data_IF_210679117202
#
_entry.id   IF_210679117202
#
_cell.length_a   1.000
_cell.length_b   1.000
_cell.length_c   1.000
_cell.angle_alpha   90.00
_cell.angle_beta   90.00
_cell.angle_gamma   90.00
#
_symmetry.space_group_name_H-M   'P 1'
#
loop_
_entity.id
_entity.type
_entity.pdbx_description
1 polymer ?
#
# COMPACT_ATOMS: atom_id res chain seq x y z
N UNK A 1 12.51 -21.71 -4.63
CA UNK A 1 11.98 -20.31 -4.23
C UNK A 1 12.73 -20.29 -2.74
N UNK A 2 12.63 -18.88 -2.36
CA UNK A 2 13.30 -18.51 -1.60
C UNK A 2 12.37 -16.96 -0.86
N UNK A 3 12.03 -16.71 0.30
CA UNK A 3 11.69 -15.42 0.69
C UNK A 3 12.80 -14.15 0.93
N UNK A 4 12.76 -13.66 0.18
CA UNK A 4 13.35 -12.49 0.87
C UNK A 4 12.85 -10.97 1.29
N UNK A 5 13.55 -10.33 1.86
CA UNK A 5 13.16 -8.78 2.70
C UNK A 5 13.77 -7.53 1.39
N UNK A 6 13.53 -6.66 1.02
CA UNK A 6 13.67 -5.65 0.55
C UNK A 6 13.82 -4.30 1.29
N UNK A 7 15.00 -3.96 0.64
CA UNK A 7 14.69 -2.11 1.48
C UNK A 7 14.43 -1.32 0.77
N UNK A 8 13.46 -0.62 1.14
CA UNK A 8 12.77 0.05 0.58
C UNK A 8 12.68 2.02 1.98
N UNK A 9 13.28 2.68 0.66
CA UNK A 9 13.35 4.02 1.13
C UNK A 9 13.02 5.28 -0.03
N UNK A 10 11.48 6.40 0.69
CA UNK A 10 11.12 6.84 -0.53
C UNK A 10 12.42 8.12 -0.72
N UNK A 11 13.28 8.49 -0.10
CA UNK A 11 14.49 9.42 -0.45
C UNK A 11 15.25 8.13 -0.64
N UNK A 12 15.81 6.97 -1.68
CA UNK A 12 16.25 6.43 -2.60
C UNK A 12 16.84 7.22 -3.46
N UNK A 13 18.06 6.79 -4.32
CA UNK A 13 18.23 7.23 -5.31
C UNK A 13 17.70 6.08 -6.83
N UNK A 14 16.86 5.13 -6.18
CA UNK A 14 16.73 4.21 -6.83
C UNK A 14 14.98 4.57 -7.54
N UNK A 15 14.21 3.94 -8.75
CA UNK A 15 13.37 4.43 -9.28
C UNK A 15 12.36 3.49 -8.30
N UNK A 16 12.33 2.98 -7.89
CA UNK A 16 11.43 2.15 -6.63
C UNK A 16 10.11 2.85 -6.53
N UNK A 17 8.68 2.34 -7.15
CA UNK A 17 7.54 1.97 -6.77
C UNK A 17 7.04 0.78 -6.32
N UNK A 18 7.28 0.32 -4.92
CA UNK A 18 6.92 -0.89 -4.26
C UNK A 18 5.91 -1.25 -4.72
N UNK A 19 4.42 -0.96 -4.77
CA UNK A 19 3.62 -1.53 -5.41
C UNK A 19 3.29 -1.90 -6.80
N UNK A 20 4.43 -2.10 -7.83
CA UNK A 20 4.68 -2.53 -8.86
C UNK A 20 6.30 -2.94 -8.94
N UNK A 21 6.90 -1.91 -8.63
CA UNK A 21 8.39 -2.80 -8.89
C UNK A 21 9.65 -2.36 -8.29
N UNK A 22 10.49 -2.95 -8.00
CA UNK A 22 11.72 -2.50 -6.80
C UNK A 22 12.93 -2.78 -7.59
N UNK A 23 13.95 -1.76 -7.95
CA UNK A 23 14.87 -1.06 -8.46
C UNK A 23 16.42 -1.33 -7.67
N UNK A 24 16.86 -2.32 -7.92
CA UNK A 24 18.39 -2.88 -7.30
C UNK A 24 19.73 -3.06 -8.18
N UNK A 25 20.84 -3.01 -7.79
CA UNK A 25 22.13 -3.50 -8.83
C UNK A 25 22.40 -4.74 -8.85
N UNK A 26 23.28 -5.54 -9.56
CA UNK A 26 23.65 -6.62 -9.97
C UNK A 26 23.80 -7.78 -9.19
N UNK A 27 24.52 -6.62 -8.04
CA UNK A 27 24.95 -7.69 -7.01
C UNK A 27 23.93 -8.50 -5.78
N UNK A 28 22.77 -8.12 -6.15
CA UNK A 28 21.60 -8.63 -5.47
C UNK A 28 20.96 -9.64 -6.72
N UNK A 29 21.14 -9.23 -8.22
CA UNK A 29 20.43 -10.61 -9.24
C UNK A 29 19.99 -11.75 -9.15
N UNK A 30 20.99 -12.27 -8.29
CA UNK A 30 21.16 -13.81 -8.08
C UNK A 30 20.24 -14.13 -6.75
N UNK A 31 19.75 -13.41 -5.48
CA UNK A 31 19.17 -13.05 -4.84
C UNK A 31 17.91 -13.17 -5.25
N UNK A 32 17.56 -12.13 -6.21
CA UNK A 32 16.09 -11.45 -6.56
C UNK A 32 15.93 -12.59 -7.10
N UNK A 33 16.23 -13.45 -8.34
CA UNK A 33 15.93 -13.77 -9.31
C UNK A 33 15.32 -16.03 -8.51
N UNK A 34 15.77 -15.74 -7.48
CA UNK A 34 15.32 -17.04 -6.21
C UNK A 34 13.81 -16.45 -5.67
N UNK A 35 13.59 -15.51 -5.44
CA UNK A 35 12.80 -14.74 -5.07
C UNK A 35 11.25 -14.85 -6.07
N UNK A 36 11.65 -15.01 -7.48
CA UNK A 36 10.78 -14.87 -9.19
C UNK A 36 9.40 -16.21 -8.42
N UNK A 37 8.14 -15.90 -8.78
CA UNK A 37 7.07 -16.47 -8.03
C UNK A 37 6.85 -16.80 -6.55
N UNK A 38 7.96 -16.29 -6.06
CA UNK A 38 7.73 -16.28 -4.44
C UNK A 38 7.33 -15.05 -3.51
N UNK A 39 7.64 -14.87 -2.35
CA UNK A 39 7.17 -13.69 -1.55
C UNK A 39 8.22 -12.64 -1.15
N UNK A 40 7.91 -11.79 -1.45
CA UNK A 40 9.01 -11.23 0.13
C UNK A 40 8.45 -9.94 0.98
N UNK A 41 8.93 -9.50 1.70
CA UNK A 41 8.60 -8.45 2.50
C UNK A 41 9.40 -6.82 2.33
N UNK A 42 8.71 -6.12 2.42
CA UNK A 42 9.44 -4.84 2.48
C UNK A 42 9.99 -3.95 4.00
N UNK A 43 11.22 -3.61 4.06
CA UNK A 43 11.29 -3.05 5.32
C UNK A 43 12.03 -1.76 4.91
N UNK A 44 11.59 -0.75 5.76
CA UNK A 44 11.80 0.51 5.65
C UNK A 44 13.05 1.17 6.95
N UNK A 45 14.03 1.41 6.39
CA UNK A 45 15.17 1.69 7.48
C UNK A 45 15.02 2.66 8.31
N UNK A 46 16.00 2.85 9.51
CA UNK A 46 15.95 4.20 10.38
C UNK A 46 16.00 5.46 9.62
N UNK A 47 17.13 5.22 8.64
CA UNK A 47 17.37 6.35 8.30
C UNK A 47 17.00 6.14 6.68
N UNK A 48 16.16 7.16 6.50
CA UNK A 48 15.71 7.28 5.05
C UNK A 48 16.76 8.11 4.18
N UNK A 49 16.59 9.34 4.86
CA UNK A 49 17.00 11.09 4.35
C UNK A 49 18.48 11.24 4.68
N UNK A 50 19.23 10.23 5.13
CA UNK A 50 20.70 10.63 5.37
C UNK A 50 21.45 9.81 6.47
N UNK A 51 22.68 10.44 6.07
CA UNK A 51 23.34 9.29 7.79
C UNK A 51 23.14 9.57 9.07
N UNK A 52 22.68 10.83 9.56
CA UNK A 52 22.09 11.54 10.68
C UNK A 52 20.90 11.32 10.92
N UNK A 53 20.18 11.33 9.99
CA UNK A 53 18.69 11.03 9.60
C UNK A 53 17.81 10.03 10.80
N UNK A 54 16.59 9.89 11.69
CA UNK A 54 16.16 9.27 12.30
C UNK A 54 14.47 9.02 11.21
N UNK A 55 14.68 9.77 10.77
CA UNK A 55 12.65 9.80 9.69
C UNK A 55 12.41 8.77 9.37
N UNK A 56 12.85 7.24 9.34
CA UNK A 56 12.38 5.78 9.37
C UNK A 56 11.91 5.39 9.58
N UNK A 57 10.80 4.37 10.01
CA UNK A 57 10.58 3.59 10.89
C UNK A 57 11.05 1.96 11.62
N UNK A 58 12.18 1.78 11.03
CA UNK A 58 12.80 0.72 11.15
C UNK A 58 11.93 -0.41 11.49
N UNK A 59 11.54 -0.55 10.24
CA UNK A 59 9.99 -1.88 10.47
C UNK A 59 9.67 -2.33 9.24
N UNK A 60 9.47 -3.44 8.70
CA UNK A 60 8.78 -4.07 8.22
C UNK A 60 6.80 -3.73 8.20
N UNK A 61 6.97 -3.39 6.74
CA UNK A 61 5.35 -2.33 6.53
C UNK A 61 4.52 -2.98 5.43
N UNK A 62 5.42 -3.74 4.36
CA UNK A 62 4.16 -4.15 3.33
C UNK A 62 4.46 -5.99 2.96
N UNK A 63 3.86 -6.67 2.01
CA UNK A 63 4.81 -7.63 1.59
C UNK A 63 3.87 -7.40 -0.46
N UNK A 64 5.18 -8.31 -0.92
CA UNK A 64 4.63 -8.65 -2.39
C UNK A 64 5.19 -9.61 -3.08
N UNK A 65 4.74 -10.33 -3.96
CA UNK A 65 5.08 -11.32 -4.60
C UNK A 65 5.66 -11.18 -6.00
N UNK A 66 6.99 -11.83 -6.29
CA UNK A 66 7.94 -10.45 -7.22
C UNK A 66 7.54 -12.26 -8.38
N UNK A 67 6.95 -11.39 -9.54
CA UNK A 67 6.42 -12.17 -11.14
C UNK A 67 7.74 -12.37 -12.02
N UNK A 68 8.51 -11.15 -12.25
CA UNK A 68 9.73 -11.02 -13.27
C UNK A 68 10.75 -10.22 -12.97
N UNK A 69 11.79 -10.71 -12.85
CA UNK A 69 13.18 -9.68 -12.90
C UNK A 69 13.11 -9.07 -14.34
N UNK A 70 13.64 -7.93 -14.91
CA UNK A 70 13.81 -7.22 -16.31
C UNK A 70 15.34 -6.45 -16.13
N UNK A 71 16.01 -6.39 -16.99
CA UNK A 71 17.35 -5.23 -16.58
C UNK A 71 16.75 -4.26 -16.78
N UNK A 72 17.02 -3.17 -16.35
CA UNK A 72 17.39 -1.42 -16.59
C UNK A 72 18.14 -1.07 -17.76
N UNK A 73 17.18 -0.65 -19.41
CA UNK A 73 17.73 -0.27 -20.31
C UNK A 73 18.70 0.89 -20.33
N UNK A 74 17.91 1.78 -19.24
CA UNK A 74 18.92 3.14 -18.53
C UNK A 74 20.09 3.17 -17.81
N UNK A 75 20.12 2.06 -17.27
CA UNK A 75 21.20 2.01 -16.20
C UNK A 75 21.63 1.18 -15.79
N UNK A 76 22.95 0.41 -16.80
CA UNK A 76 23.86 -0.82 -16.78
C UNK A 76 23.92 -1.21 -15.39
N UNK A 77 24.06 -2.40 -15.49
CA UNK A 77 23.98 -3.34 -14.10
C UNK A 77 23.25 -3.11 -13.21
N UNK A 78 22.01 -2.60 -13.88
CA UNK A 78 20.93 -2.58 -12.56
C UNK A 78 19.47 -3.46 -13.16
N UNK A 79 18.49 -3.93 -12.30
CA UNK A 79 17.50 -4.62 -12.60
C UNK A 79 16.18 -3.92 -12.08
N UNK A 80 15.06 -4.16 -12.51
CA UNK A 80 14.34 -3.84 -11.97
C UNK A 80 13.07 -5.44 -11.03
N UNK A 81 12.43 -5.84 -10.33
CA UNK A 81 11.89 -6.76 -10.14
C UNK A 81 10.61 -6.17 -10.27
N UNK A 82 9.54 -6.57 -11.21
CA UNK A 82 8.30 -6.43 -11.11
C UNK A 82 7.71 -7.48 -9.92
N UNK A 83 6.66 -6.28 -9.19
CA UNK A 83 6.02 -7.09 -8.34
C UNK A 83 4.48 -7.39 -8.49
N UNK A 84 3.96 -8.51 -7.64
CA UNK A 84 2.17 -7.96 -8.39
C UNK A 84 1.66 -8.74 -6.34
N UNK A 85 0.22 -8.41 -6.11
CA UNK A 85 -0.34 -8.38 -5.11
C UNK A 85 0.36 -7.94 -3.53
N UNK A 86 1.10 -6.65 -3.92
CA UNK A 86 1.08 -5.80 -3.30
C UNK A 86 0.11 -5.16 -1.66
N UNK A 87 0.60 -5.45 -0.42
CA UNK A 87 -0.53 -5.39 0.58
C UNK A 87 0.48 -5.14 1.71
N UNK A 88 -0.17 -3.78 2.23
CA UNK A 88 0.52 -3.21 3.58
C UNK A 88 -0.25 -3.77 4.38
N UNK A 89 1.04 -3.46 5.86
CA UNK A 89 0.53 -4.26 6.74
C UNK A 89 -0.15 -3.10 7.47
N UNK A 90 -1.50 -3.80 8.04
CA UNK A 90 -2.06 -3.05 9.70
C UNK A 90 -1.24 -2.63 10.20
N UNK A 91 -0.40 -3.05 10.65
CA UNK A 91 0.82 -2.61 11.75
C UNK A 91 1.90 -3.09 11.58
N UNK A 92 2.66 -1.89 11.10
CA UNK A 92 4.50 -1.73 10.82
C UNK A 92 4.82 -3.12 11.84
N UNK A 93 5.60 -3.74 11.31
CA UNK A 93 6.29 -4.84 12.22
C UNK A 93 7.44 -4.44 12.93
N UNK A 94 8.32 -3.60 13.82
CA UNK A 94 9.57 -3.38 14.11
C UNK A 94 10.24 -4.44 13.86
N UNK A 95 11.84 -4.72 13.81
CA UNK A 95 12.87 -5.37 13.37
C UNK A 95 13.10 -6.07 14.47
N UNK A 96 12.68 -6.29 15.41
CA UNK A 96 12.53 -6.77 16.49
C UNK A 96 11.54 -6.81 17.71
N UNK A 97 11.16 -7.80 19.07
CA UNK A 97 10.02 -7.74 19.83
C UNK A 97 10.75 -7.76 20.60
N UNK A 98 10.81 -6.67 21.96
CA UNK A 98 11.28 -7.37 22.92
C UNK A 98 13.07 -7.35 22.67
N UNK A 99 13.89 -8.10 23.14
CA UNK A 99 15.14 -8.76 23.27
C UNK A 99 15.41 -9.58 21.73
N UNK A 100 14.22 -10.08 21.00
CA UNK A 100 14.40 -11.22 19.98
C UNK A 100 13.99 -10.39 18.61
N UNK A 101 15.06 -10.96 17.64
CA UNK A 101 14.67 -10.14 15.96
C UNK A 101 13.97 -11.01 14.98
N UNK A 102 12.97 -10.80 14.90
CA UNK A 102 12.15 -11.78 13.52
C UNK A 102 13.49 -12.32 12.40
N UNK A 103 14.35 -11.39 12.02
CA UNK A 103 14.88 -12.13 11.09
C UNK A 103 16.56 -12.62 12.00
N UNK A 104 16.48 -14.31 12.45
CA UNK A 104 17.68 -14.93 12.71
C UNK A 104 19.28 -14.18 11.84
N UNK A 105 19.27 -13.67 11.26
CA UNK A 105 20.57 -13.64 10.50
C UNK A 105 20.88 -11.92 10.81
N UNK A 106 20.03 -11.70 11.61
CA UNK A 106 20.58 -10.12 12.26
C UNK A 106 21.06 -10.56 13.46
N UNK A 107 21.44 -11.64 14.05
CA UNK A 107 22.02 -11.54 15.09
C UNK A 107 23.36 -12.20 15.29
N UNK A 108 24.39 -11.84 15.90
CA UNK A 108 25.72 -12.29 15.36
C UNK A 108 25.85 -13.40 16.44
N UNK A 109 27.09 -14.29 16.67
CA UNK A 109 27.06 -15.58 17.82
C UNK A 109 27.21 -14.92 18.85
N UNK A 110 28.07 -13.60 19.26
CA UNK A 110 28.05 -12.73 20.71
C UNK A 110 26.42 -12.24 20.80
N UNK A 111 25.77 -12.38 20.37
CA UNK A 111 23.93 -11.99 20.33
C UNK A 111 24.30 -10.23 20.14
N UNK A 112 25.36 -9.37 19.43
CA UNK A 112 25.40 -8.21 19.39
C UNK A 112 24.12 -8.16 17.92
N UNK A 113 23.89 -7.19 17.17
CA UNK A 113 23.60 -6.68 15.81
C UNK A 113 24.35 -6.46 15.21
N UNK A 114 23.99 -7.67 13.62
CA UNK A 114 24.79 -8.15 12.57
C UNK A 114 24.55 -6.74 11.84
N UNK A 115 25.04 -5.67 12.08
CA UNK A 115 24.86 -4.27 11.05
C UNK A 115 25.63 -4.00 9.44
N UNK A 116 26.40 -5.47 9.48
CA UNK A 116 26.24 -5.17 8.02
C UNK A 116 25.40 -5.82 6.86
N UNK A 117 25.35 -6.81 7.84
CA UNK A 117 23.74 -7.82 6.97
C UNK A 117 22.72 -6.48 7.04
N UNK A 118 22.38 -5.58 8.14
CA UNK A 118 21.17 -4.65 8.35
C UNK A 118 21.26 -3.84 7.07
N UNK A 119 22.36 -3.67 6.91
CA UNK A 119 22.61 -2.37 5.85
C UNK A 119 21.85 -3.12 4.15
N UNK A 120 22.17 -4.53 3.98
CA UNK A 120 22.15 -5.01 2.61
C UNK A 120 20.45 -4.76 2.14
N UNK A 121 20.29 -3.92 0.86
CA UNK A 121 18.98 -3.93 0.49
C UNK A 121 18.64 -5.17 0.15
N UNK A 122 18.64 -6.21 -0.37
CA UNK A 122 17.97 -7.51 -0.14
C UNK A 122 18.91 -8.57 0.74
N UNK A 123 17.58 -9.36 1.45
CA UNK A 123 18.05 -10.35 2.49
C UNK A 123 17.53 -11.88 2.43
N UNK A 124 17.52 -12.49 2.31
CA UNK A 124 17.26 -13.97 2.54
C UNK A 124 16.85 -13.98 3.77
N UNK A 125 15.17 -14.69 3.66
CA UNK A 125 14.67 -15.03 5.00
C UNK A 125 14.28 -16.45 5.08
N UNK A 126 14.87 -17.18 6.29
CA UNK A 126 13.57 -18.66 6.03
C UNK A 126 12.39 -18.08 6.32
N UNK A 127 11.40 -19.06 5.64
CA UNK A 127 9.92 -18.92 5.47
C UNK A 127 9.00 -19.10 6.67
N UNK A 128 9.73 -19.99 7.55
CA UNK A 128 9.38 -19.70 9.46
C UNK A 128 9.12 -18.17 10.00
N UNK A 129 10.92 -17.62 9.55
CA UNK A 129 10.63 -15.93 10.03
C UNK A 129 9.77 -15.00 9.37
N UNK A 130 9.95 -15.45 7.60
CA UNK A 130 8.54 -14.65 6.79
C UNK A 130 7.39 -14.54 7.31
N UNK A 131 6.80 -15.82 7.83
CA UNK A 131 5.52 -16.38 8.36
C UNK A 131 5.11 -15.91 9.62
N UNK A 132 6.11 -15.34 10.50
CA UNK A 132 5.99 -14.31 11.88
C UNK A 132 5.97 -13.01 11.60
N UNK A 133 6.62 -12.78 10.85
CA UNK A 133 6.65 -11.26 10.37
C UNK A 133 5.06 -10.90 9.78
N UNK A 134 4.38 -11.85 8.59
CA UNK A 134 3.49 -11.60 8.34
C UNK A 134 2.06 -11.65 9.28
N UNK A 135 2.15 -12.76 10.16
CA UNK A 135 1.39 -12.94 11.65
C UNK A 135 1.48 -11.39 12.18
N UNK A 136 2.38 -10.79 12.46
CA UNK A 136 2.38 -9.43 13.43
C UNK A 136 2.12 -8.61 12.43
N UNK A 137 2.48 -8.67 11.28
CA UNK A 137 1.69 -7.35 10.25
C UNK A 137 0.32 -7.31 10.05
N UNK A 138 -0.45 -8.19 10.54
CA UNK A 138 -2.41 -8.25 9.84
C UNK A 138 -2.49 -8.48 11.30
N UNK A 139 -2.37 -8.00 12.14
CA UNK A 139 -3.27 -8.23 13.14
C UNK A 139 -4.67 -7.22 12.97
N UNK A 140 -5.55 -7.90 13.39
CA UNK A 140 -7.33 -6.81 13.17
C UNK A 140 -7.13 -6.36 14.29
N UNK A 141 -7.10 -5.46 14.71
CA UNK A 141 -7.66 -4.61 15.46
C UNK A 141 -9.55 -4.16 15.06
N UNK A 142 -9.95 -4.58 15.40
CA UNK A 142 -11.63 -4.05 15.41
C UNK A 142 -12.18 -3.01 15.52
N UNK A 143 -12.18 -2.13 14.33
CA UNK A 143 -12.81 -1.15 14.59
C UNK A 143 -14.03 -0.82 15.84
N UNK A 144 -14.38 0.47 16.57
CA UNK A 144 -15.63 0.42 17.64
C UNK A 144 -16.88 0.01 17.15
N UNK A 145 -16.96 0.44 15.33
CA UNK A 145 -18.10 0.32 14.93
C UNK A 145 -18.17 -1.21 14.63
N UNK A 146 -17.37 -2.13 14.48
CA UNK A 146 -17.42 -3.43 13.81
C UNK A 146 -17.89 -4.13 15.19
N UNK A 147 -17.15 -3.87 16.65
CA UNK A 147 -17.74 -4.08 18.52
C UNK A 147 -19.08 -4.22 17.88
N UNK A 148 -19.87 -3.46 17.16
CA UNK A 148 -21.44 -2.78 17.93
C UNK A 148 -22.21 -3.80 16.59
N UNK A 149 -22.77 -4.84 17.48
CA UNK A 149 -23.42 -5.35 16.44
C UNK A 149 -24.89 -5.03 15.97
N UNK A 150 -25.12 -3.72 15.34
CA UNK A 150 -26.02 -2.96 15.13
C UNK A 150 -26.89 -2.56 14.37
N UNK A 151 -25.87 -3.09 13.00
CA UNK A 151 -26.60 -3.12 11.82
C UNK A 151 -26.08 -4.49 10.78
N UNK A 152 -26.82 -5.52 10.87
CA UNK A 152 -26.34 -7.27 10.43
C UNK A 152 -25.96 -6.59 8.97
N UNK A 153 -24.77 -6.75 8.35
CA UNK A 153 -23.65 -7.15 7.52
C UNK A 153 -23.07 -8.57 7.99
N UNK A 154 -23.07 -9.49 7.54
CA UNK A 154 -22.15 -10.92 8.28
C UNK A 154 -20.76 -10.54 8.68
N UNK A 155 -20.84 -10.61 9.65
CA UNK A 155 -19.26 -10.64 10.10
C UNK A 155 -18.50 -11.68 9.19
N UNK A 156 -17.43 -10.72 8.73
CA UNK A 156 -16.56 -12.10 7.60
C UNK A 156 -15.70 -12.73 8.94
N UNK A 157 -15.66 -13.72 8.79
CA UNK A 157 -15.24 -15.02 9.98
C UNK A 157 -13.92 -15.29 9.61
N UNK A 158 -13.29 -13.78 9.75
CA UNK A 158 -11.48 -14.08 9.73
C UNK A 158 -10.87 -14.43 11.12
N UNK A 159 -10.44 -15.83 10.73
CA UNK A 159 -9.44 -16.92 11.22
C UNK A 159 -8.11 -16.23 11.61
N UNK A 160 -7.69 -16.39 12.66
CA UNK A 160 -6.95 -15.26 13.47
C UNK A 160 -5.61 -14.95 13.61
N UNK A 161 -5.17 -15.88 12.53
CA UNK A 161 -3.71 -16.34 12.05
C UNK A 161 -3.54 -16.18 10.28
N UNK A 162 -3.29 -15.14 9.58
CA UNK A 162 -3.73 -15.16 7.88
C UNK A 162 -1.79 -16.02 7.73
N UNK A 163 -2.18 -17.13 7.12
CA UNK A 163 -1.31 -17.50 6.63
C UNK A 163 -0.26 -17.23 5.05
N UNK A 164 0.57 -17.29 4.53
CA UNK A 164 1.06 -16.79 2.90
C UNK A 164 -0.53 -17.05 1.96
N UNK A 165 -1.14 -18.39 2.48
CA UNK A 165 -2.41 -18.57 1.25
C UNK A 165 -3.23 -17.79 1.31
N UNK A 166 -3.21 -16.68 2.45
CA UNK A 166 -4.84 -15.91 2.58
C UNK A 166 -4.04 -14.97 1.62
N UNK A 167 -3.28 -14.26 1.69
CA UNK A 167 -2.06 -12.97 0.33
C UNK A 167 -2.72 -12.88 -0.51
N UNK A 168 -3.45 -14.17 -1.29
CA UNK A 168 -3.77 -14.52 -2.55
C UNK A 168 -5.51 -13.78 -2.10
N UNK A 169 -6.31 -14.46 -1.56
CA UNK A 169 -7.13 -14.33 -1.36
C UNK A 169 -7.87 -12.40 -1.57
N UNK A 170 -8.78 -12.45 -2.32
CA UNK A 170 -9.57 -11.89 -3.04
C UNK A 170 -10.39 -10.48 -1.94
N UNK A 171 -11.14 -11.48 -0.90
CA UNK A 171 -11.79 -11.06 -0.03
C UNK A 171 -10.97 -10.22 0.84
N UNK A 172 -9.96 -10.93 1.47
CA UNK A 172 -8.70 -10.56 2.32
C UNK A 172 -8.20 -9.10 1.59
N UNK A 173 -7.89 -9.17 0.90
CA UNK A 173 -6.87 -8.00 0.04
C UNK A 173 -8.28 -6.78 -0.12
N UNK A 174 -9.60 -6.87 -0.39
CA UNK A 174 -10.47 -5.78 -0.95
C UNK A 174 -10.53 -5.51 1.02
N UNK A 175 -10.91 -6.06 1.95
CA UNK A 175 -10.98 -5.95 3.58
C UNK A 175 -9.73 -4.99 3.74
N UNK A 176 -8.80 -5.18 3.49
CA UNK A 176 -7.78 -4.54 3.79
C UNK A 176 -6.97 -3.22 2.92
N UNK A 177 -7.34 -3.05 2.01
CA UNK A 177 -7.63 -1.88 0.96
C UNK A 177 -8.44 -1.44 1.79
N UNK A 178 -9.70 -1.86 1.54
CA UNK A 178 -10.95 -0.76 2.00
C UNK A 178 -10.48 -0.28 3.50
N UNK A 179 -9.90 -0.45 4.39
CA UNK A 179 -9.30 -0.33 5.90
C UNK A 179 -8.52 1.25 5.96
N UNK A 180 -7.68 0.25 4.86
CA UNK A 180 -6.14 1.44 4.72
C UNK A 180 -6.95 2.71 4.02
N UNK A 181 -7.75 2.99 2.80
CA UNK A 181 -7.95 3.74 2.45
C UNK A 181 -8.56 4.99 3.23
N UNK A 182 -10.08 3.95 4.06
CA UNK A 182 -10.48 4.77 5.32
C UNK A 182 -10.06 5.34 5.84
N UNK A 183 -8.73 4.73 6.53
CA UNK A 183 -8.49 5.35 7.66
C UNK A 183 -7.19 6.62 6.90
N UNK A 184 -6.78 6.25 5.88
CA UNK A 184 -5.96 7.53 5.23
C UNK A 184 -6.60 8.64 5.16
N UNK A 185 -7.71 8.46 5.25
CA UNK A 185 -8.92 9.74 4.61
C UNK A 185 -9.61 10.58 5.91
N UNK A 186 -9.38 9.63 7.04
CA UNK A 186 -9.80 10.13 8.52
C UNK A 186 -11.59 10.21 7.86
N UNK A 187 -11.85 8.78 7.21
CA UNK A 187 -13.15 8.63 6.61
C UNK A 187 -13.86 9.24 6.61
N UNK A 188 -13.18 10.52 5.81
CA UNK A 188 -13.46 11.41 5.05
C UNK A 188 -13.75 11.56 3.07
N UNK A 189 -14.92 12.13 2.55
CA UNK A 189 -14.64 11.86 1.35
C UNK A 189 -13.88 12.86 0.98
N UNK A 190 -12.91 12.30 -0.24
CA UNK A 190 -12.21 13.47 -0.60
C UNK A 190 -12.44 14.25 -1.44
N UNK A 191 -13.65 13.67 -1.84
CA UNK A 191 -14.02 15.20 -3.19
C UNK A 191 -14.82 15.93 -2.35
N UNK A 192 -15.88 15.55 -1.45
CA UNK A 192 -16.32 16.80 -0.72
C UNK A 192 -16.22 17.27 0.68
N UNK A 193 -15.07 16.09 1.28
CA UNK A 193 -15.11 16.64 2.74
C UNK A 193 -15.73 16.03 3.71
N UNK A 194 -16.82 15.78 3.39
CA UNK A 194 -17.73 15.35 4.60
C UNK A 194 -17.29 13.81 4.95
N UNK A 195 -17.40 13.60 6.56
CA UNK A 195 -17.03 12.70 7.48
C UNK A 195 -18.92 12.22 7.79
N UNK A 196 -19.11 11.45 7.12
CA UNK A 196 -20.56 10.71 7.50
C UNK A 196 -20.28 9.70 8.52
N UNK A 197 -21.09 9.78 9.20
CA UNK A 197 -20.77 8.13 10.53
C UNK A 197 -22.32 7.75 10.55
N UNK A 198 -22.44 7.12 10.71
CA UNK A 198 -24.01 6.41 10.95
C UNK A 198 -24.22 6.43 12.34
N UNK A 199 -25.23 5.76 13.27
CA UNK A 199 -26.14 5.68 14.42
C UNK A 199 -24.78 4.49 14.89
N UNK A 200 -24.41 3.64 14.51
CA UNK A 200 -23.42 2.70 14.85
C UNK A 200 -22.06 2.89 14.37
N UNK A 201 -21.41 3.91 14.59
CA UNK A 201 -20.38 4.49 14.09
C UNK A 201 -19.44 4.33 12.94
N UNK A 202 -20.27 3.70 12.04
CA UNK A 202 -20.26 2.93 10.48
C UNK A 202 -19.93 4.75 9.83
N UNK A 203 -18.59 4.38 8.63
CA UNK A 203 -18.29 5.78 8.17
C UNK A 203 -19.30 5.36 6.73
N UNK A 204 -20.09 6.42 5.73
CA UNK A 204 -20.08 6.21 4.39
C UNK A 204 -19.28 6.96 3.39
N UNK A 205 -18.25 5.79 3.37
CA UNK A 205 -17.14 6.04 2.59
C UNK A 205 -16.69 4.67 1.58
N UNK A 206 -16.60 4.72 0.56
CA UNK A 206 -16.16 3.22 -0.07
C UNK A 206 -14.54 4.12 -0.64
N UNK A 207 -13.93 2.83 -0.64
CA UNK A 207 -12.43 2.95 -0.64
C UNK A 207 -12.67 2.44 -2.29
N UNK A 208 -12.60 3.80 -3.30
CA UNK A 208 -12.41 3.47 -4.90
C UNK A 208 -10.87 3.55 -5.42
N UNK A 209 -10.95 2.29 -6.11
CA UNK A 209 -9.40 2.36 -6.99
C UNK A 209 -9.60 3.55 -8.49
N UNK A 210 -8.48 4.12 -8.08
CA UNK A 210 -8.17 4.82 -8.92
C UNK A 210 -7.42 4.40 -10.27
N UNK A 211 -6.93 3.70 -10.66
CA UNK A 211 -6.58 2.23 -11.52
C UNK A 211 -7.05 1.39 -10.81
N UNK A 212 -8.54 0.50 -11.45
CA UNK A 212 -9.38 -0.83 -10.85
C UNK A 212 -8.41 -1.84 -11.50
N UNK A 213 -8.92 -2.76 -10.34
CA UNK A 213 -8.48 -3.90 -9.95
C UNK A 213 -7.82 -5.20 -11.84
N UNK A 214 -9.01 -5.14 -12.49
CA UNK A 214 -9.52 -5.84 -13.44
C UNK A 214 -8.29 -5.02 -14.70
N UNK A 215 -7.57 -3.91 -14.36
CA UNK A 215 -6.69 -2.98 -15.29
C UNK A 215 -5.22 -3.06 -14.80
N UNK A 216 -4.93 -4.27 -14.07
CA UNK A 216 -3.83 -4.29 -13.12
C UNK A 216 -3.36 -3.63 -11.93
N UNK A 217 -4.35 -2.71 -11.23
CA UNK A 217 -4.59 -1.76 -10.19
C UNK A 217 -4.03 -2.54 -8.79
N UNK A 218 -3.50 -1.76 -8.51
CA UNK A 218 -2.88 -2.90 -6.84
C UNK A 218 -3.70 -2.15 -5.69
N UNK A 219 -3.94 -3.18 -5.08
CA UNK A 219 -4.84 -2.42 -3.40
C UNK A 219 -3.96 -1.77 -2.54
N UNK A 220 -3.25 -0.78 -2.79
CA UNK A 220 -2.27 0.29 -1.96
C UNK A 220 -3.15 1.88 -1.93
N UNK A 221 -3.15 2.75 -0.87
CA UNK A 221 -4.06 4.35 -0.45
C UNK A 221 -3.51 4.72 -1.77
N UNK A 222 -2.00 4.89 -2.59
CA UNK A 222 -1.65 5.38 -3.38
C UNK A 222 -2.41 5.40 -4.63
N UNK A 223 -3.05 4.50 -4.76
CA UNK A 223 -4.25 3.87 -5.98
C UNK A 223 -5.43 3.97 -5.27
N UNK A 224 -5.76 4.58 -3.99
CA UNK A 224 -7.03 4.51 -3.60
C UNK A 224 -7.92 5.68 -3.35
N UNK A 225 -8.98 6.08 -3.67
CA UNK A 225 -9.63 7.08 -2.95
C UNK A 225 -10.94 6.89 -1.99
N UNK A 226 -10.95 7.90 -1.25
CA UNK A 226 -11.99 7.31 -0.07
C UNK A 226 -13.05 8.30 -0.41
N UNK A 227 -14.40 7.69 -1.44
CA UNK A 227 -15.36 8.66 -1.94
C UNK A 227 -16.70 8.17 -1.16
N UNK A 228 -17.83 9.04 -0.84
CA UNK A 228 -19.27 8.89 -0.76
C UNK A 228 -20.05 8.33 -2.02
N UNK A 229 -20.49 7.26 -1.76
CA UNK A 229 -21.48 6.04 -3.01
C UNK A 229 -22.03 6.82 -4.17
N UNK A 230 -21.92 8.22 -3.65
CA UNK A 230 -22.80 9.20 -5.39
C UNK A 230 -21.21 9.72 -6.05
N UNK A 231 -20.44 9.74 -5.16
CA UNK A 231 -19.09 10.53 -6.13
C UNK A 231 -18.12 9.28 -6.56
N UNK A 232 -18.26 8.33 -5.84
CA UNK A 232 -17.52 7.51 -6.12
C UNK A 232 -18.19 6.69 -7.76
N UNK A 233 -19.50 6.79 -7.98
CA UNK A 233 -20.05 6.44 -8.90
C UNK A 233 -19.79 7.34 -10.11
N UNK A 234 -19.81 8.75 -9.90
CA UNK A 234 -18.98 9.84 -11.07
C UNK A 234 -18.02 9.51 -11.17
N UNK A 235 -17.28 9.35 -10.28
CA UNK A 235 -15.53 8.86 -10.90
C UNK A 235 -15.38 7.54 -11.51
N UNK A 236 -15.83 6.61 -11.07
CA UNK A 236 -15.94 5.47 -12.05
C UNK A 236 -16.39 5.49 -13.49
N UNK A 237 -17.55 6.04 -13.65
CA UNK A 237 -18.44 6.91 -14.67
C UNK A 237 -17.46 8.09 -15.40
N UNK A 238 -16.68 8.28 -14.72
CA UNK A 238 -15.36 9.20 -16.03
C UNK A 238 -16.00 10.62 -15.84
N UNK A 239 -17.01 10.97 -15.21
CA UNK A 239 -18.06 12.65 -15.06
C UNK A 239 -16.92 13.11 -14.11
N UNK A 240 -16.11 12.76 -13.24
CA UNK A 240 -15.06 13.23 -12.59
C UNK A 240 -13.86 12.68 -12.68
N UNK A 241 -12.16 13.47 -12.80
CA UNK A 241 -11.22 12.95 -12.72
C UNK A 241 -10.40 13.85 -11.76
N UNK A 242 -9.13 13.77 -11.71
CA UNK A 242 -7.81 14.34 -10.86
C UNK A 242 -6.75 14.55 -12.06
N UNK A 243 -6.41 15.59 -11.39
CA UNK A 243 -5.08 16.20 -12.35
C UNK A 243 -3.93 15.50 -10.75
N UNK A 244 -2.70 15.76 -11.74
CA UNK A 244 -1.41 15.42 -11.01
C UNK A 244 -1.48 16.70 -10.11
N UNK A 245 -1.87 17.78 -9.81
CA UNK A 245 -1.83 18.43 -8.76
C UNK A 245 -3.01 18.36 -7.57
N UNK A 246 -3.59 17.82 -7.90
CA UNK A 246 -4.64 17.04 -7.29
C UNK A 246 -5.98 17.82 -7.36
N UNK A 247 -6.43 19.16 -8.31
CA UNK A 247 -7.40 19.32 -9.19
C UNK A 247 -8.09 18.45 -9.44
N UNK A 248 -9.92 18.84 -9.18
CA UNK A 248 -10.85 18.21 -9.52
C UNK A 248 -11.18 18.45 -10.83
N UNK A 249 -11.20 17.74 -11.96
CA UNK A 249 -11.70 18.27 -13.45
C UNK A 249 -13.23 17.28 -13.37
N UNK A 250 -13.92 18.31 -13.79
CA UNK A 250 -15.12 17.55 -14.29
C UNK A 250 -15.17 17.32 -16.02
N UNK A 251 -16.06 16.57 -16.31
CA UNK A 251 -16.31 16.29 -17.83
C UNK A 251 -16.72 17.36 -18.11
N UNK A 252 -16.38 17.84 -19.32
CA UNK A 252 -17.17 18.44 -20.51
C UNK A 252 -18.66 18.16 -20.69
N UNK A 253 -18.75 17.24 -20.74
CA UNK A 253 -20.38 16.13 -21.23
C UNK A 253 -21.16 16.79 -19.75
N UNK A 254 -20.86 17.40 -18.94
CA UNK A 254 -21.82 18.23 -17.44
C UNK A 254 -21.71 16.58 -16.54
N UNK A 255 -21.72 17.92 -15.56
CA UNK A 255 -22.48 17.29 -14.23
C UNK A 255 -23.88 17.89 -14.08
N UNK A 256 -24.81 16.81 -13.12
CA UNK A 256 -25.91 17.92 -13.38
C UNK A 256 -25.96 18.80 -12.42
N UNK A 257 -26.58 19.88 -11.54
CA UNK A 257 -26.36 21.34 -11.07
C UNK A 257 -26.06 20.56 -9.70
N UNK A 258 -27.13 20.04 -9.12
CA UNK A 258 -27.09 19.57 -8.06
C UNK A 258 -25.90 18.29 -7.65
N UNK A 259 -25.30 17.78 -8.33
CA UNK A 259 -24.09 17.06 -8.22
C UNK A 259 -23.20 17.96 -7.79
N UNK A 260 -22.71 19.31 -8.89
CA UNK A 260 -21.76 19.77 -8.66
C UNK A 260 -21.80 20.95 -7.11
N UNK A 261 -22.75 20.80 -6.86
CA UNK A 261 -22.54 21.51 -5.12
C UNK A 261 -22.03 20.35 -4.59
N UNK A 262 -21.97 19.33 -4.51
CA UNK A 262 -21.02 18.07 -3.70
C UNK A 262 -19.21 18.63 -3.89
N UNK A 263 -19.10 19.08 -4.73
CA UNK A 263 -17.66 19.25 -4.84
C UNK A 263 -17.20 20.60 -3.89
N UNK A 264 -16.45 20.25 -3.06
CA UNK A 264 -15.22 21.36 -2.44
C UNK A 264 -15.15 22.96 -3.36
N UNK A 265 -15.55 23.58 -2.90
CA UNK A 265 -15.52 24.84 -3.96
C UNK A 265 -14.16 25.54 -4.28
N UNK A 266 -13.10 24.73 -3.87
CA UNK A 266 -12.18 25.33 -4.35
C UNK A 266 -11.42 24.22 -5.29
N UNK A 267 -12.61 23.25 -5.55
CA UNK A 267 -12.31 22.30 -6.82
C UNK A 267 -10.68 21.81 -6.32
N UNK A 268 -10.32 21.46 -5.26
CA UNK A 268 -9.12 20.65 -4.67
C UNK A 268 -9.63 18.94 -3.65
N UNK A 269 -9.25 18.14 -4.36
CA UNK A 269 -9.10 16.73 -3.66
C UNK A 269 -8.57 17.40 -2.41
N UNK A 270 -9.28 16.71 -1.06
CA UNK A 270 -8.56 16.48 0.37
C UNK A 270 -7.51 15.07 0.13
N UNK A 271 -6.08 15.23 0.77
CA UNK A 271 -5.81 13.73 0.22
C UNK A 271 -4.85 13.85 1.62
N UNK A 272 -4.49 12.42 1.86
CA UNK A 272 -3.98 11.97 3.05
C UNK A 272 -2.58 12.94 3.63
N UNK A 273 -3.05 13.33 5.05
CA UNK A 273 -1.66 13.91 5.32
C UNK A 273 -0.58 13.41 5.54
N UNK A 274 -0.41 12.20 5.53
CA UNK A 274 1.17 11.84 5.20
C UNK A 274 1.29 11.43 3.53
N UNK A 275 2.34 12.23 3.12
CA UNK A 275 2.79 12.14 1.79
C UNK A 275 3.02 10.66 0.77
N UNK A 276 3.43 10.01 1.44
CA UNK A 276 3.63 8.70 1.10
C UNK A 276 1.90 7.75 1.00
N UNK A 277 0.91 8.59 1.30
CA UNK A 277 -0.02 7.66 1.03
C UNK A 277 -0.97 9.01 -0.15
N UNK A 278 -0.52 9.78 -0.70
CA UNK A 278 -1.28 10.40 -1.34
C UNK A 278 -1.33 9.93 -2.48
N UNK A 279 -2.49 10.13 -3.86
CA UNK A 279 -2.66 9.42 -4.92
C UNK A 279 -1.61 9.78 -5.95
N UNK A 280 -1.11 8.56 -6.21
CA UNK A 280 0.39 8.61 -7.01
C UNK A 280 -0.08 8.80 -8.58
N UNK A 281 0.80 10.03 -9.32
CA UNK A 281 0.19 10.58 -10.42
C UNK A 281 0.08 9.30 -11.41
N UNK A 282 0.97 8.34 -11.52
CA UNK A 282 0.60 6.72 -12.76
C UNK A 282 -0.95 7.13 -12.53
N UNK A 283 -1.07 6.27 -11.23
CA UNK A 283 -2.74 5.75 -11.56
C UNK A 283 -3.70 6.86 -11.62
N UNK A 284 -3.36 8.35 -11.28
CA UNK A 284 -4.30 9.46 -12.33
C UNK A 284 -4.19 9.81 -13.66
N UNK A 285 -3.36 9.67 -14.10
CA UNK A 285 -2.78 9.37 -15.19
C UNK A 285 -3.51 8.65 -16.15
N UNK A 286 -2.98 7.37 -15.68
CA UNK A 286 -4.15 6.27 -16.23
C UNK A 286 -5.75 6.22 -16.21
N UNK A 287 -6.04 7.10 -15.06
CA UNK A 287 -7.71 7.31 -15.19
C UNK A 287 -8.02 8.32 -16.45
N UNK A 288 -7.49 9.33 -15.61
CA UNK A 288 -7.29 10.25 -16.88
C UNK A 288 -7.80 9.90 -18.43
N UNK A 289 -6.85 9.08 -18.83
CA UNK A 289 -6.77 8.63 -20.34
C UNK A 289 -7.81 7.42 -20.28
N UNK A 290 -7.61 6.50 -19.89
CA UNK A 290 -8.79 5.40 -19.84
C UNK A 290 -10.16 5.45 -19.43
N UNK A 291 -10.50 6.26 -18.50
CA UNK A 291 -11.95 6.58 -17.67
C UNK A 291 -12.76 7.72 -17.91
N UNK A 292 -11.98 8.75 -17.75
CA UNK A 292 -12.15 9.87 -17.91
C UNK A 292 -13.03 10.53 -19.14
N UNK A 293 -14.23 10.93 -19.01
CA UNK A 293 -15.12 11.64 -20.44
C UNK A 293 -14.48 12.70 -20.39
N UNK A 294 -13.69 12.85 -21.91
CA UNK A 294 -13.41 14.48 -22.06
C UNK A 294 -14.53 14.88 -22.99
#
# INVERSE_FOLDING_TARGET
>A
MAKAIFTFSESSAYDDQPELRYHFPRTYLRQVNQTIDDWVLYYEPRRTSGPSSSSGRQAYFATARVIRVVPDSDRADHYYAYVSDFMEFDRAVAFRKSDRYYESGLVKTDGSTNKGLFGRSVRQIPEKEFQSIIEAGFVREMEPWERTDHLAEPVVEYVVHPTIERLVSTKFREEAFRRHVRRAYDNRCAVTGLRLINGGGRPEVQAAHIRPVEADGPDTVRNGLALTSTVHWLFDRGLISIADDYRILLSPQGLPDDLASLIKPNNQLLVPESSKWRPHPTYLSWHRENRWKR
#
